data_IF_890739486767
#
_entry.id   IF_890739486767
#
_cell.length_a   1.000
_cell.length_b   1.000
_cell.length_c   1.000
_cell.angle_alpha   90.00
_cell.angle_beta   90.00
_cell.angle_gamma   90.00
#
_symmetry.space_group_name_H-M   'P 1'
#
loop_
_entity.id
_entity.type
_entity.pdbx_description
1 polymer ?
#
# COMPACT_ATOMS: atom_id res chain seq x y z
N UNK A 1 -15.79 2.95 41.52
CA UNK A 1 -14.54 3.97 40.30
C UNK A 1 -14.21 3.51 39.64
N UNK A 2 -14.17 2.79 38.56
CA UNK A 2 -13.18 1.73 37.74
C UNK A 2 -13.20 2.94 36.55
N UNK A 3 -11.50 3.50 36.52
CA UNK A 3 -11.39 4.08 35.57
C UNK A 3 -11.17 3.14 34.34
N UNK A 4 -12.30 3.12 33.57
CA UNK A 4 -11.84 2.14 31.87
C UNK A 4 -10.83 3.36 31.28
N UNK A 5 -9.51 2.56 31.39
CA UNK A 5 -8.42 3.06 30.78
C UNK A 5 -8.50 3.04 29.21
N UNK A 6 -9.56 4.14 29.16
CA UNK A 6 -9.48 4.17 27.08
C UNK A 6 -8.38 4.42 26.57
N UNK A 7 -7.50 2.99 26.79
CA UNK A 7 -6.26 3.00 25.39
C UNK A 7 -6.38 3.36 23.98
N UNK A 8 -6.36 4.39 23.93
CA UNK A 8 -6.18 5.10 22.46
C UNK A 8 -5.86 3.44 21.51
N UNK A 9 -6.84 3.19 20.31
CA UNK A 9 -6.18 1.95 19.48
C UNK A 9 -4.92 2.16 19.24
N UNK A 10 -4.38 1.36 19.41
CA UNK A 10 -2.76 1.32 18.86
C UNK A 10 -2.87 1.46 17.63
N UNK A 11 -1.57 1.83 16.68
CA UNK A 11 -1.87 2.49 15.36
C UNK A 11 -1.41 1.04 14.63
N UNK A 12 -1.78 0.51 13.75
CA UNK A 12 -1.53 -1.00 13.14
C UNK A 12 -1.05 -0.48 11.64
N UNK A 13 0.15 -0.92 11.51
CA UNK A 13 0.59 -1.10 9.81
C UNK A 13 0.03 -1.68 8.61
N UNK A 14 -0.30 -0.70 7.74
CA UNK A 14 -1.03 -0.84 6.54
C UNK A 14 -0.19 -0.91 5.81
N UNK A 15 0.77 -1.19 5.67
CA UNK A 15 2.09 -1.49 4.60
C UNK A 15 2.16 -2.95 4.47
N UNK A 16 2.18 -3.15 3.14
CA UNK A 16 1.95 -4.56 2.52
C UNK A 16 3.46 -5.18 2.51
N UNK A 17 4.52 -4.23 2.67
CA UNK A 17 5.87 -5.22 3.10
C UNK A 17 6.67 -4.21 4.31
N UNK A 18 6.65 -4.75 5.32
CA UNK A 18 7.35 -4.31 6.62
C UNK A 18 8.69 -3.27 6.01
N UNK A 19 8.51 -2.19 6.24
CA UNK A 19 10.29 -1.51 5.52
C UNK A 19 11.41 -1.67 5.95
N UNK A 20 11.40 -2.62 7.46
CA UNK A 20 12.77 -3.23 7.97
C UNK A 20 13.42 -4.03 7.08
N UNK A 21 12.79 -4.85 6.12
CA UNK A 21 12.68 -6.15 5.27
C UNK A 21 14.03 -5.21 3.88
N UNK A 22 13.29 -3.64 3.68
CA UNK A 22 14.34 -3.18 2.40
C UNK A 22 15.11 -2.47 2.89
N UNK A 23 14.95 -2.00 3.74
CA UNK A 23 15.65 -0.85 4.23
C UNK A 23 16.79 -0.86 4.46
N UNK A 24 17.78 -1.86 4.60
CA UNK A 24 18.99 -2.71 4.70
C UNK A 24 19.60 -2.11 2.66
N UNK A 25 18.62 -2.69 1.93
CA UNK A 25 18.62 -2.90 0.70
C UNK A 25 18.80 -1.30 -0.26
N UNK A 26 17.79 -0.57 0.28
CA UNK A 26 17.32 0.94 -0.42
C UNK A 26 18.57 1.72 0.70
N UNK A 27 19.49 1.17 2.00
CA UNK A 27 20.31 1.94 2.20
C UNK A 27 21.95 1.93 1.22
N UNK A 28 22.05 0.80 0.69
CA UNK A 28 23.31 0.06 0.32
C UNK A 28 23.15 0.79 -1.12
N UNK A 29 21.70 1.04 -1.71
CA UNK A 29 21.92 1.63 -3.29
C UNK A 29 21.97 2.83 -2.72
N UNK A 30 21.56 3.65 -1.97
CA UNK A 30 22.07 5.31 -1.92
C UNK A 30 23.36 5.48 -1.37
N UNK A 31 24.15 4.73 -0.56
CA UNK A 31 25.60 5.00 -0.52
C UNK A 31 26.23 4.47 -1.75
N UNK A 32 25.73 3.57 -2.70
CA UNK A 32 26.43 3.25 -3.86
C UNK A 32 26.03 4.39 -5.09
N UNK A 33 24.78 4.99 -5.12
CA UNK A 33 24.42 6.18 -5.94
C UNK A 33 25.44 7.17 -5.54
N UNK A 34 25.56 7.53 -4.18
CA UNK A 34 26.16 8.78 -3.54
C UNK A 34 27.43 8.56 -3.82
N UNK A 35 28.14 7.64 -3.35
CA UNK A 35 29.26 7.21 -4.13
C UNK A 35 30.12 7.40 -5.20
N UNK A 36 29.27 6.86 -6.44
CA UNK A 36 29.51 6.69 -7.50
C UNK A 36 29.22 8.24 -8.27
N UNK A 37 28.10 8.85 -7.79
CA UNK A 37 27.95 10.32 -7.84
C UNK A 37 29.42 11.10 -7.52
N UNK A 38 30.01 11.33 -6.28
CA UNK A 38 31.01 11.30 -5.96
C UNK A 38 32.69 11.06 -6.33
N UNK A 39 32.57 9.88 -6.78
CA UNK A 39 33.98 9.76 -7.64
C UNK A 39 33.89 10.24 -9.42
N UNK A 40 32.44 10.13 -9.58
CA UNK A 40 31.78 11.09 -10.99
C UNK A 40 32.21 12.66 -11.11
N UNK A 41 32.18 13.21 -9.87
CA UNK A 41 31.81 14.40 -9.59
C UNK A 41 33.28 14.97 -9.33
N UNK A 42 34.02 14.11 -8.54
CA UNK A 42 35.71 14.45 -8.37
C UNK A 42 36.23 14.83 -9.74
N UNK A 43 36.06 13.41 -10.75
CA UNK A 43 36.87 12.91 -12.10
C UNK A 43 36.41 14.34 -12.75
N UNK A 44 35.08 14.94 -12.97
CA UNK A 44 34.32 16.06 -13.92
C UNK A 44 35.05 17.59 -13.26
N UNK A 45 35.46 17.33 -11.44
CA UNK A 45 36.06 18.74 -11.49
C UNK A 45 37.79 19.02 -11.62
N UNK A 46 38.23 17.42 -11.85
CA UNK A 46 40.02 17.68 -12.05
C UNK A 46 39.86 17.77 -13.48
N UNK A 47 38.73 17.86 -14.14
CA UNK A 47 38.94 18.09 -15.97
C UNK A 47 38.31 19.17 -16.45
N UNK A 48 37.00 19.43 -15.90
CA UNK A 48 36.66 20.79 -16.67
C UNK A 48 36.78 21.46 -15.39
N UNK A 49 36.29 21.52 -13.95
CA UNK A 49 36.51 22.66 -12.77
C UNK A 49 35.36 22.24 -12.22
N UNK A 50 36.06 22.58 -10.78
CA UNK A 50 35.31 22.27 -9.47
C UNK A 50 33.60 22.34 -9.72
N UNK A 51 33.33 23.33 -10.23
CA UNK A 51 32.10 23.51 -9.82
C UNK A 51 31.03 22.93 -10.90
N UNK A 52 31.55 22.27 -11.93
CA UNK A 52 31.01 21.16 -13.01
C UNK A 52 30.70 20.23 -12.17
N UNK A 53 31.86 19.86 -11.63
CA UNK A 53 32.25 18.42 -10.61
C UNK A 53 30.80 18.04 -9.91
N UNK A 54 30.49 18.99 -8.95
CA UNK A 54 29.54 19.00 -8.14
C UNK A 54 28.10 19.37 -8.50
N UNK A 55 27.96 19.88 -9.99
CA UNK A 55 26.68 19.71 -10.48
C UNK A 55 26.56 18.61 -10.77
N UNK A 56 27.56 17.80 -11.62
CA UNK A 56 27.45 16.76 -11.72
C UNK A 56 27.20 15.37 -11.02
N UNK A 57 28.03 15.52 -10.21
CA UNK A 57 28.00 14.27 -9.12
C UNK A 57 26.74 14.72 -8.31
N UNK A 58 26.37 15.69 -8.24
CA UNK A 58 25.07 15.66 -7.09
C UNK A 58 24.01 15.47 -8.21
N UNK A 59 23.55 15.53 -9.64
CA UNK A 59 22.61 15.37 -10.55
C UNK A 59 22.37 13.82 -10.24
N UNK A 60 23.65 12.88 -10.66
CA UNK A 60 23.53 11.34 -10.64
C UNK A 60 23.63 10.81 -9.23
N UNK A 61 23.91 11.31 -8.31
CA UNK A 61 23.67 10.73 -6.34
C UNK A 61 22.40 11.32 -6.15
N UNK A 62 22.09 12.44 -6.12
CA UNK A 62 20.84 12.91 -5.32
C UNK A 62 19.15 11.74 -5.43
N UNK A 63 19.21 12.00 -6.91
CA UNK A 63 18.02 11.41 -7.27
C UNK A 63 17.77 10.34 -6.66
N UNK A 64 18.77 9.17 -6.46
CA UNK A 64 18.42 8.11 -5.97
C UNK A 64 18.73 8.17 -4.67
N UNK A 65 19.47 9.15 -3.66
CA UNK A 65 19.56 8.48 -2.60
C UNK A 65 17.98 9.51 -1.85
N UNK A 66 17.38 10.54 -2.28
CA UNK A 66 15.93 11.34 -2.23
C UNK A 66 14.88 10.53 -2.44
N UNK A 67 15.23 9.43 -3.22
CA UNK A 67 14.45 8.36 -3.71
C UNK A 67 14.39 6.98 -2.50
N UNK A 68 15.82 6.73 -2.71
CA UNK A 68 15.70 6.19 -1.32
C UNK A 68 15.15 6.46 0.31
N UNK A 69 15.43 7.76 0.36
CA UNK A 69 14.84 8.27 1.40
C UNK A 69 13.41 8.48 1.56
N UNK A 70 12.75 8.91 0.67
CA UNK A 70 11.46 9.04 0.40
C UNK A 70 10.36 7.39 0.74
N UNK A 71 10.88 6.48 0.13
CA UNK A 71 10.46 5.26 0.08
C UNK A 71 10.42 4.39 1.87
N UNK A 72 11.83 4.84 2.25
CA UNK A 72 11.96 4.71 3.69
C UNK A 72 11.22 5.50 4.54
N UNK A 73 10.84 6.58 4.26
CA UNK A 73 10.43 7.21 5.17
C UNK A 73 8.62 7.21 5.46
N UNK A 74 8.36 6.76 3.88
CA UNK A 74 6.57 6.29 3.52
C UNK A 74 6.16 5.30 4.61
N UNK A 75 5.20 5.50 5.42
CA UNK A 75 4.70 5.09 6.11
C UNK A 75 3.43 5.46 6.64
N UNK A 76 2.54 4.24 6.65
CA UNK A 76 1.27 4.42 6.69
C UNK A 76 0.43 3.43 7.83
N UNK A 77 -0.38 3.59 8.85
CA UNK A 77 -0.93 3.61 9.89
C UNK A 77 -2.28 3.69 9.85
N UNK A 78 -3.08 2.67 10.44
CA UNK A 78 -4.39 2.86 10.60
C UNK A 78 -4.65 3.46 12.36
N UNK A 79 -5.28 4.17 12.72
CA UNK A 79 -5.69 4.37 14.28
C UNK A 79 -7.40 4.31 14.49
N UNK A 80 -7.74 3.89 15.21
CA UNK A 80 -9.19 3.64 14.80
C UNK A 80 -10.07 3.31 13.24
N UNK A 81 -10.36 4.66 12.80
CA UNK A 81 -11.03 5.10 11.69
C UNK A 81 -10.26 5.90 10.79
N UNK A 82 -9.05 6.24 11.80
CA UNK A 82 -8.02 7.65 10.85
C UNK A 82 -6.79 6.46 10.32
N UNK A 83 -7.04 6.96 8.90
CA UNK A 83 -5.49 6.40 8.23
C UNK A 83 -4.63 7.74 8.14
N UNK A 84 -3.62 7.36 8.93
CA UNK A 84 -2.52 8.34 9.07
C UNK A 84 -0.79 8.06 7.80
N UNK A 85 -0.97 8.79 6.67
CA UNK A 85 -0.04 8.89 6.43
C UNK A 85 0.89 9.49 6.10
N UNK A 86 2.50 8.69 6.54
CA UNK A 86 3.53 9.80 6.42
C UNK A 86 4.32 9.65 5.33
N UNK A 87 4.83 10.47 4.42
CA UNK A 87 5.64 10.95 3.66
C UNK A 87 6.86 12.12 3.68
N UNK A 88 7.67 12.35 2.70
CA UNK A 88 8.54 12.97 2.39
C UNK A 88 8.29 14.63 2.77
N UNK A 89 7.02 14.70 2.66
CA UNK A 89 6.95 16.32 2.95
C UNK A 89 6.09 16.83 3.62
N UNK A 90 5.46 15.64 4.57
CA UNK A 90 4.53 15.77 5.54
C UNK A 90 3.55 14.42 6.33
N UNK A 91 3.02 14.75 7.28
CA UNK A 91 1.83 13.87 7.39
C UNK A 91 0.60 14.15 6.63
N UNK A 92 -0.33 13.04 6.49
CA UNK A 92 -1.85 13.19 6.16
C UNK A 92 -2.52 11.88 6.69
N UNK A 93 -3.77 13.06 7.18
CA UNK A 93 -4.41 11.84 7.65
C UNK A 93 -5.78 12.01 7.44
N UNK A 94 -6.75 10.86 7.07
CA UNK A 94 -8.10 10.61 6.71
C UNK A 94 -8.91 9.73 7.54
N UNK A 95 -9.87 10.31 7.89
CA UNK A 95 -10.48 9.55 8.51
C UNK A 95 -12.03 8.83 7.60
N UNK A 96 -11.64 7.17 7.74
CA UNK A 96 -12.41 6.35 7.22
C UNK A 96 -13.69 6.38 7.35
N UNK A 97 -14.43 6.87 8.67
CA UNK A 97 -15.80 6.92 8.80
C UNK A 97 -16.82 8.02 7.83
N UNK A 98 -15.64 9.14 7.41
CA UNK A 98 -16.49 10.35 6.66
C UNK A 98 -15.88 9.99 5.24
N UNK A 99 -15.32 8.90 4.88
CA UNK A 99 -15.70 8.49 3.58
C UNK A 99 -16.86 9.01 2.73
N UNK A 100 -16.10 9.33 1.72
CA UNK A 100 -17.41 10.03 0.45
C UNK A 100 -17.28 9.11 -0.91
N UNK A 101 -16.23 8.08 -1.03
CA UNK A 101 -15.84 7.34 -2.19
C UNK A 101 -14.84 6.12 -1.54
N UNK A 102 -15.14 5.31 -1.82
CA UNK A 102 -14.56 3.98 -1.37
C UNK A 102 -14.41 3.01 -3.06
N UNK A 103 -13.34 2.94 -3.29
CA UNK A 103 -13.34 1.95 -4.88
C UNK A 103 -12.03 1.28 -4.85
N UNK A 104 -12.39 -0.40 -5.14
CA UNK A 104 -11.34 -1.64 -5.24
C UNK A 104 -10.72 -1.19 -6.78
N UNK A 105 -9.11 -0.71 -6.66
CA UNK A 105 -8.26 -0.95 -7.89
C UNK A 105 -7.47 -1.85 -7.53
N UNK A 106 -7.93 -3.06 -8.91
CA UNK A 106 -6.69 -4.05 -9.39
C UNK A 106 -5.74 -3.37 -10.40
N UNK A 107 -4.84 -3.44 -10.46
CA UNK A 107 -3.38 -2.91 -11.29
C UNK A 107 -3.16 -4.57 -11.42
N UNK A 108 -3.53 -5.24 -13.38
CA UNK A 108 -3.17 -6.17 -13.65
C UNK A 108 -1.35 -6.16 -14.19
N UNK A 109 -0.59 -7.20 -14.03
CA UNK A 109 0.91 -6.83 -14.18
C UNK A 109 1.02 -8.59 -14.11
N UNK A 110 2.33 -8.64 -14.57
CA UNK A 110 3.40 -9.94 -14.10
C UNK A 110 3.27 -9.82 -12.39
N UNK A 111 3.16 -8.49 -12.05
CA UNK A 111 2.99 -8.37 -10.38
C UNK A 111 1.80 -7.79 -10.35
N UNK A 112 0.32 -8.53 -10.15
CA UNK A 112 -0.63 -7.98 -9.63
C UNK A 112 -0.89 -7.09 -8.66
N UNK A 113 -1.25 -5.88 -8.68
CA UNK A 113 -1.85 -5.67 -6.97
C UNK A 113 -3.19 -4.79 -6.30
N UNK A 114 -3.54 -4.83 -5.69
CA UNK A 114 -5.40 -4.90 -5.65
C UNK A 114 -4.95 -3.69 -4.62
N UNK A 115 -5.30 -3.12 -4.58
CA UNK A 115 -5.25 -1.78 -3.46
C UNK A 115 -6.80 -0.99 -3.36
N UNK A 116 -7.31 -0.90 -2.05
CA UNK A 116 -8.09 0.65 -1.88
C UNK A 116 -8.02 1.55 -2.11
N UNK A 117 -9.12 2.48 -2.92
CA UNK A 117 -8.85 3.89 -2.76
C UNK A 117 -9.78 4.28 -2.07
N UNK A 118 -9.96 5.25 -0.56
CA UNK A 118 -10.83 5.50 0.05
C UNK A 118 -10.53 7.53 -0.27
N UNK A 119 -11.96 7.96 -0.42
CA UNK A 119 -11.91 9.56 -0.66
C UNK A 119 -12.12 9.75 0.84
N UNK A 120 -11.98 10.96 1.13
CA UNK A 120 -12.79 11.74 2.60
C UNK A 120 -12.32 13.23 2.42
N UNK A 121 -13.48 14.12 2.44
CA UNK A 121 -12.99 15.69 2.90
C UNK A 121 -12.15 16.40 1.84
N UNK A 122 -12.77 15.32 0.26
CA UNK A 122 -11.75 16.11 -0.81
C UNK A 122 -10.34 15.97 -1.00
N UNK A 123 -9.75 14.37 -0.36
CA UNK A 123 -8.45 13.73 0.19
C UNK A 123 -8.90 11.97 -0.39
N UNK A 124 -7.46 11.85 -0.90
CA UNK A 124 -7.51 10.42 -1.23
C UNK A 124 -6.46 9.84 -1.00
N UNK A 125 -6.76 8.26 -0.29
CA UNK A 125 -5.91 7.78 -0.06
C UNK A 125 -5.60 6.39 -0.39
N UNK A 126 -4.40 5.98 -1.31
CA UNK A 126 -5.00 4.40 -1.65
C UNK A 126 -3.94 3.53 -0.41
N UNK A 127 -4.66 2.25 -0.34
CA UNK A 127 -4.52 1.41 1.05
C UNK A 127 -3.40 0.19 0.04
N UNK A 128 -2.64 -0.59 -0.60
CA UNK A 128 -2.42 -1.33 -0.66
C UNK A 128 -3.05 -2.70 0.38
N UNK A 129 -3.88 -3.66 -0.30
CA UNK A 129 -4.38 -4.83 0.32
C UNK A 129 -3.62 -6.47 0.10
N UNK A 130 -3.15 -6.18 -1.76
CA UNK A 130 -1.91 -7.46 -2.04
C UNK A 130 -1.36 -7.33 -3.14
N UNK A 131 -0.75 -8.11 -3.53
CA UNK A 131 0.43 -8.64 -4.59
C UNK A 131 0.59 -10.02 -4.64
N UNK A 132 0.02 -9.94 -5.97
CA UNK A 132 0.44 -11.82 -6.91
C UNK A 132 1.04 -11.46 -7.57
N UNK A 133 1.89 -13.06 -7.95
CA UNK A 133 3.05 -12.89 -9.02
C UNK A 133 2.01 -13.71 -10.46
N UNK A 134 2.66 -13.88 -11.68
CA UNK A 134 1.72 -14.92 -12.38
C UNK A 134 1.89 -16.33 -11.61
N UNK A 135 3.09 -16.70 -11.24
CA UNK A 135 3.46 -17.90 -10.57
C UNK A 135 2.35 -18.27 -9.35
N UNK A 136 1.35 -17.84 -9.18
CA UNK A 136 0.33 -18.08 -8.11
C UNK A 136 0.85 -17.35 -6.69
N UNK A 137 2.41 -16.96 -6.58
CA UNK A 137 2.76 -16.70 -4.83
C UNK A 137 2.32 -15.30 -4.61
N UNK A 138 2.09 -15.35 -3.19
CA UNK A 138 1.89 -13.21 -3.57
C UNK A 138 1.64 -12.92 -1.75
N UNK A 139 1.56 -11.88 -1.15
CA UNK A 139 1.82 -11.19 -0.29
C UNK A 139 0.52 -9.69 0.14
N UNK A 140 0.08 -10.65 1.04
CA UNK A 140 -1.40 -10.16 1.91
C UNK A 140 -0.45 -8.53 2.71
N UNK A 141 -1.96 -8.27 3.02
CA UNK A 141 -1.71 -7.27 4.08
C UNK A 141 -2.08 -8.09 5.41
N UNK A 142 -1.18 -7.78 6.39
CA UNK A 142 -1.20 -8.45 7.70
C UNK A 142 -2.81 -8.77 8.36
N UNK A 143 -2.86 -9.56 8.68
CA UNK A 143 -4.08 -9.54 9.48
C UNK A 143 -4.78 -8.35 10.47
N UNK A 144 -4.05 -8.44 11.33
CA UNK A 144 -4.47 -7.16 11.80
C UNK A 144 -4.84 -5.88 10.68
N UNK A 145 -4.25 -5.87 9.99
CA UNK A 145 -3.95 -4.68 8.89
C UNK A 145 -5.38 -4.74 8.43
N UNK A 146 -5.87 -6.02 7.70
CA UNK A 146 -7.04 -6.06 7.14
C UNK A 146 -8.02 -6.17 7.73
N UNK A 147 -8.33 -6.92 9.39
CA UNK A 147 -9.32 -6.56 10.38
C UNK A 147 -9.35 -5.20 10.71
N UNK A 148 -8.65 -4.20 10.93
CA UNK A 148 -8.72 -3.19 11.18
C UNK A 148 -9.41 -2.01 10.47
N UNK A 149 -9.11 -2.40 9.03
CA UNK A 149 -9.26 -1.90 7.85
C UNK A 149 -10.80 -2.25 7.49
N UNK A 150 -11.31 -3.37 7.81
CA UNK A 150 -12.78 -4.26 7.39
C UNK A 150 -13.44 -3.18 9.03
N UNK A 151 -12.83 -3.10 9.66
CA UNK A 151 -13.87 -2.58 11.59
C UNK A 151 -13.97 -1.28 10.99
N UNK A 152 -12.98 -0.24 10.39
CA UNK A 152 -12.90 1.24 9.83
C UNK A 152 -13.64 1.27 8.85
N UNK A 153 -13.50 0.70 8.10
CA UNK A 153 -14.75 0.78 6.82
C UNK A 153 -16.67 0.25 7.06
N UNK A 154 -16.69 -0.67 8.04
CA UNK A 154 -17.94 -0.94 8.55
C UNK A 154 -18.43 0.51 9.38
N UNK A 155 -17.82 1.11 9.87
CA UNK A 155 -17.88 2.78 10.23
C UNK A 155 -18.36 3.64 9.20
N UNK A 156 -18.37 3.56 8.18
CA UNK A 156 -18.61 4.24 7.24
C UNK A 156 -20.16 4.44 6.77
N UNK A 157 -20.64 5.52 6.23
CA UNK A 157 -22.16 5.29 5.94
C UNK A 157 -22.04 4.86 4.12
N UNK A 158 -21.37 4.14 3.49
CA UNK A 158 -21.15 3.93 2.33
C UNK A 158 -21.52 2.67 1.90
N UNK A 159 -22.35 1.82 0.95
CA UNK A 159 -22.65 1.02 0.44
C UNK A 159 -21.29 0.37 -0.17
N UNK A 160 -20.54 0.67 -0.85
CA UNK A 160 -19.24 0.19 -1.15
C UNK A 160 -18.46 0.19 0.01
N UNK A 161 -18.19 1.14 0.96
CA UNK A 161 -17.31 0.84 2.11
C UNK A 161 -17.86 -0.93 2.96
N UNK A 162 -19.12 -1.16 3.08
CA UNK A 162 -19.42 -1.84 4.04
C UNK A 162 -19.24 -3.31 3.07
N UNK A 163 -19.41 -3.11 1.89
CA UNK A 163 -19.47 -4.23 0.96
C UNK A 163 -17.84 -4.47 0.66
N UNK A 164 -17.21 -3.65 0.82
CA UNK A 164 -15.47 -4.07 1.22
C UNK A 164 -15.24 -4.95 2.16
N UNK A 165 -15.69 -4.61 3.48
CA UNK A 165 -15.34 -4.93 4.85
C UNK A 165 -16.06 -6.13 4.67
N UNK A 166 -16.94 -6.41 4.21
CA UNK A 166 -17.91 -7.81 3.43
C UNK A 166 -16.35 -8.95 2.95
N UNK A 167 -15.86 -8.00 2.33
CA UNK A 167 -15.08 -8.76 1.47
C UNK A 167 -13.66 -8.93 2.23
N UNK A 168 -13.08 -8.37 2.88
CA UNK A 168 -11.81 -8.28 4.00
C UNK A 168 -12.37 -9.23 4.90
N UNK A 169 -13.10 -9.37 5.49
CA UNK A 169 -13.67 -10.36 6.34
C UNK A 169 -13.74 -11.96 5.52
N UNK A 170 -14.12 -11.68 4.94
CA UNK A 170 -14.10 -12.98 3.58
C UNK A 170 -12.58 -13.54 3.65
N UNK A 171 -11.92 -12.74 3.13
CA UNK A 171 -10.71 -12.95 3.36
C UNK A 171 -9.25 -13.28 4.23
N UNK A 172 -10.46 -12.55 5.68
CA UNK A 172 -9.80 -12.73 6.83
C UNK A 172 -10.64 -14.58 7.38
N UNK A 173 -11.53 -14.99 7.12
CA UNK A 173 -11.80 -16.11 6.90
C UNK A 173 -11.24 -17.00 6.26
N UNK A 174 -11.06 -16.81 4.77
CA UNK A 174 -10.25 -17.76 4.43
C UNK A 174 -8.62 -18.34 4.55
N UNK A 175 -8.28 -16.82 5.24
CA UNK A 175 -6.90 -17.16 5.88
C UNK A 175 -7.08 -17.63 7.14
N UNK A 176 -7.67 -17.78 7.54
CA UNK A 176 -7.70 -18.27 9.41
C UNK A 176 -8.17 -19.91 9.16
N UNK A 177 -8.72 -20.46 8.08
CA UNK A 177 -8.86 -21.75 7.64
C UNK A 177 -7.75 -22.63 6.85
N UNK A 178 -6.74 -21.28 6.52
CA UNK A 178 -5.80 -21.77 5.27
C UNK A 178 -5.85 -22.20 4.68
N UNK A 179 -7.00 -21.51 3.60
CA UNK A 179 -7.22 -21.85 2.75
C UNK A 179 -6.38 -21.68 1.68
N UNK A 180 -6.48 -22.45 0.58
CA UNK A 180 -5.47 -22.14 -0.79
C UNK A 180 -5.62 -20.54 -1.68
N UNK A 181 -5.06 -20.19 -2.18
CA UNK A 181 -4.29 -19.39 -2.78
C UNK A 181 -6.60 -18.94 -3.79
N UNK A 182 -6.78 -19.72 -4.32
CA UNK A 182 -7.72 -19.81 -5.21
C UNK A 182 -8.76 -19.79 -4.75
N UNK A 183 -8.94 -19.87 -3.51
CA UNK A 183 -10.13 -19.90 -2.39
C UNK A 183 -10.42 -18.06 -1.81
N UNK A 184 -8.81 -17.16 -1.68
CA UNK A 184 -8.86 -15.97 -1.69
C UNK A 184 -9.57 -15.26 -1.86
N UNK A 185 -10.72 -13.97 -1.70
CA UNK A 185 -11.59 -13.28 -2.68
C UNK A 185 -10.66 -12.19 -3.07
N UNK A 186 -9.35 -11.89 -2.25
CA UNK A 186 -8.55 -10.73 -2.63
C UNK A 186 -7.97 -11.54 -4.53
N UNK A 187 -7.39 -12.45 -4.11
CA UNK A 187 -6.27 -13.08 -5.50
C UNK A 187 -7.83 -13.75 -6.51
N UNK A 188 -9.33 -13.95 -5.87
CA UNK A 188 -10.28 -13.87 -7.26
C UNK A 188 -10.96 -12.82 -7.83
N UNK A 189 -10.87 -12.18 -7.27
CA UNK A 189 -10.41 -10.29 -7.57
C UNK A 189 -9.68 -10.19 -8.96
N UNK A 190 -8.48 -10.53 -8.60
CA UNK A 190 -7.06 -10.22 -9.29
C UNK A 190 -7.35 -11.11 -10.38
N UNK A 191 -7.49 -13.01 -10.50
CA UNK A 191 -8.25 -13.33 -11.31
C UNK A 191 -9.39 -12.90 -12.65
N UNK A 192 -10.42 -12.47 -11.86
CA UNK A 192 -11.70 -11.52 -12.77
C UNK A 192 -11.26 -10.91 -13.45
N UNK A 193 -9.71 -9.86 -13.23
CA UNK A 193 -9.47 -8.80 -14.05
C UNK A 193 -8.87 -9.23 -15.37
N UNK A 194 -7.76 -10.07 -14.61
CA UNK A 194 -7.05 -11.16 -15.52
C UNK A 194 -7.85 -11.60 -17.16
N UNK A 195 -8.92 -12.08 -16.42
CA UNK A 195 -9.85 -12.72 -17.73
C UNK A 195 -10.50 -11.58 -18.62
N UNK A 196 -10.55 -10.94 -18.26
CA UNK A 196 -10.80 -9.26 -18.86
C UNK A 196 -10.06 -9.09 -20.28
N UNK A 197 -9.08 -9.53 -19.64
CA UNK A 197 -7.57 -9.27 -20.63
C UNK A 197 -7.37 -7.86 -21.13
N UNK A 198 -7.35 -7.26 -19.88
CA UNK A 198 -7.40 -5.84 -19.35
C UNK A 198 -6.30 -5.49 -18.88
N UNK A 199 -5.06 -4.69 -19.83
CA UNK A 199 -3.59 -4.34 -19.09
C UNK A 199 -3.88 -2.94 -18.27
N UNK A 200 -5.01 -2.33 -18.34
CA UNK A 200 -5.07 -0.70 -17.45
C UNK A 200 -5.87 -1.51 -15.51
N UNK A 201 -5.27 -0.43 -14.92
CA UNK A 201 -5.85 -0.07 -13.49
C UNK A 201 -7.82 -0.48 -13.88
N UNK A 202 -8.23 -1.55 -13.55
CA UNK A 202 -9.65 -1.78 -12.99
C UNK A 202 -10.11 -1.37 -11.82
N UNK A 203 -11.44 -0.46 -12.21
CA UNK A 203 -12.34 -0.54 -10.80
C UNK A 203 -13.00 -1.46 -10.63
N UNK A 204 -13.30 -2.43 -9.67
CA UNK A 204 -14.14 -3.45 -9.30
C UNK A 204 -14.94 -2.90 -9.19
N UNK A 205 -16.76 -2.87 -10.14
CA UNK A 205 -17.68 -2.76 -9.94
C UNK A 205 -18.20 -3.20 -8.26
N UNK A 206 -19.48 -2.32 -7.76
CA UNK A 206 -19.77 -3.23 -6.71
C UNK A 206 -20.62 -4.47 -7.03
N UNK A 207 -21.02 -4.53 -8.24
CA UNK A 207 -21.08 -5.72 -8.55
C UNK A 207 -20.36 -7.81 -8.50
N UNK A 208 -19.43 -7.09 -9.04
CA UNK A 208 -18.22 -7.57 -8.62
C UNK A 208 -17.54 -7.95 -7.09
N UNK A 209 -17.47 -6.91 -6.37
CA UNK A 209 -17.42 -7.39 -5.19
C UNK A 209 -18.46 -7.91 -4.48
N UNK A 210 -19.76 -7.23 -4.59
CA UNK A 210 -21.26 -8.25 -4.16
C UNK A 210 -21.06 -9.84 -4.83
N UNK A 211 -20.34 -10.03 -5.83
CA UNK A 211 -20.24 -11.46 -6.75
C UNK A 211 -18.91 -12.34 -5.82
N UNK A 212 -18.00 -11.83 -5.49
CA UNK A 212 -17.18 -12.15 -4.85
C UNK A 212 -17.27 -12.42 -3.34
N UNK A 213 -18.16 -11.66 -2.22
CA UNK A 213 -18.37 -11.69 -1.45
C UNK A 213 -19.68 -12.97 -0.90
N UNK A 214 -20.22 -13.73 -1.97
CA UNK A 214 -21.53 -14.88 -1.87
C UNK A 214 -20.86 -15.88 -2.30
N UNK A 215 -19.92 -16.28 -2.89
CA UNK A 215 -18.72 -17.14 -3.22
C UNK A 215 -18.40 -17.42 -2.48
N UNK A 216 -18.13 -16.37 -0.81
CA UNK A 216 -17.81 -17.17 0.45
C UNK A 216 -18.76 -17.29 1.23
N UNK A 217 -19.98 -17.00 1.17
CA UNK A 217 -20.70 -17.71 2.24
C UNK A 217 -21.32 -19.13 1.93
N UNK A 218 -21.30 -19.21 0.51
CA UNK A 218 -21.50 -21.11 0.36
C UNK A 218 -20.49 -22.09 0.40
#
# INVERSE_FOLDING_TARGET
>A
MNDANSAAPQPVGLDLIAPELYAPMLRRLALGAIGAGVVVGVVVGLVVGWPAGVVVGGVLGAPTAIYALAVRRRRMWLSGTVIEARTLVGRRRLDVAAATGVEVLVYPGRLSRIAVRITAGGRTQTVPLAMYTDAGSGRELHILGLRTLADALSSAELAAALALSGLLVGQLRAEARDAGLEERPLYRAVQLVRARDIVQPVRLSDSDIATLSRDIAS
#
